data_IF_447014822687
#
_entry.id   IF_447014822687
#
_cell.length_a   1.000
_cell.length_b   1.000
_cell.length_c   1.000
_cell.angle_alpha   90.00
_cell.angle_beta   90.00
_cell.angle_gamma   90.00
#
_symmetry.space_group_name_H-M   'P 1'
#
loop_
_entity.id
_entity.type
_entity.pdbx_description
1 polymer ?
#
# COMPACT_ATOMS: atom_id res chain seq x y z
N UNK A 1 15.52 -27.01 -4.57
CA UNK A 1 15.29 -26.45 -3.52
C UNK A 1 16.03 -26.54 -2.05
N UNK A 2 16.53 -27.89 -1.89
CA UNK A 2 17.11 -28.74 -0.75
C UNK A 2 18.31 -28.11 -0.56
N UNK A 3 18.99 -27.89 -2.34
CA UNK A 3 20.19 -27.27 -2.03
C UNK A 3 20.02 -25.48 -1.58
N UNK A 4 18.85 -24.86 -1.77
CA UNK A 4 19.10 -23.42 -1.54
C UNK A 4 18.60 -23.22 0.03
N UNK A 5 18.02 -24.41 1.02
CA UNK A 5 17.76 -24.11 2.29
C UNK A 5 19.14 -24.42 2.84
N UNK A 6 19.25 -25.05 2.62
CA UNK A 6 21.15 -25.34 3.03
C UNK A 6 22.38 -23.71 2.90
N UNK A 7 21.71 -23.41 1.93
CA UNK A 7 22.46 -22.25 1.96
C UNK A 7 22.25 -21.10 2.38
N UNK A 8 20.45 -21.39 2.78
CA UNK A 8 20.07 -20.49 3.17
C UNK A 8 20.50 -20.62 4.69
N UNK A 9 20.40 -21.51 5.32
CA UNK A 9 20.96 -22.14 6.47
C UNK A 9 22.32 -21.71 7.19
N UNK A 10 23.18 -21.14 6.00
CA UNK A 10 24.75 -21.51 6.27
C UNK A 10 24.68 -19.44 6.28
N UNK A 11 23.77 -18.38 5.80
CA UNK A 11 24.00 -17.61 5.53
C UNK A 11 24.36 -16.76 7.11
N UNK A 12 23.90 -16.74 7.74
CA UNK A 12 24.05 -16.25 9.08
C UNK A 12 25.78 -15.77 9.58
N UNK A 13 26.43 -16.84 9.02
CA UNK A 13 28.06 -17.10 9.04
C UNK A 13 28.62 -16.61 8.18
N UNK A 14 27.88 -16.43 6.66
CA UNK A 14 28.37 -15.56 5.55
C UNK A 14 28.32 -13.97 5.56
N UNK A 15 27.56 -13.57 6.49
CA UNK A 15 27.18 -11.59 6.34
C UNK A 15 28.87 -11.18 5.95
N UNK A 16 29.61 -11.23 7.13
CA UNK A 16 31.31 -10.23 7.01
C UNK A 16 31.79 -10.57 5.50
N UNK A 17 31.57 -11.49 4.95
CA UNK A 17 32.42 -12.47 4.38
C UNK A 17 31.31 -11.67 2.86
N UNK A 18 30.09 -11.95 2.43
CA UNK A 18 29.18 -11.50 1.19
C UNK A 18 29.17 -9.89 1.56
N UNK A 19 29.06 -9.04 2.71
CA UNK A 19 29.59 -7.97 2.88
C UNK A 19 30.47 -7.24 2.67
N UNK A 20 31.92 -7.85 2.74
CA UNK A 20 33.05 -7.83 2.39
C UNK A 20 33.38 -7.66 0.77
N UNK A 21 33.17 -8.78 0.10
CA UNK A 21 33.10 -9.21 -1.30
C UNK A 21 32.01 -8.19 -1.68
N UNK A 22 30.88 -8.00 -1.97
CA UNK A 22 29.78 -7.24 -2.43
C UNK A 22 30.24 -5.72 -2.44
N UNK A 23 30.74 -5.24 -1.51
CA UNK A 23 31.09 -3.58 -1.60
C UNK A 23 32.38 -3.40 -1.85
N UNK A 24 33.43 -4.87 -2.17
CA UNK A 24 34.43 -4.16 -2.90
C UNK A 24 34.58 -4.51 -4.82
N UNK A 25 33.36 -4.97 -4.97
CA UNK A 25 32.62 -4.70 -6.21
C UNK A 25 31.90 -3.25 -6.77
N UNK A 26 31.34 -2.80 -6.07
CA UNK A 26 31.12 -1.57 -6.13
C UNK A 26 31.94 -0.37 -7.10
N UNK A 27 31.20 0.02 -8.05
CA UNK A 27 32.12 1.35 -9.02
C UNK A 27 31.25 2.23 -8.60
N UNK A 28 29.98 2.32 -8.41
CA UNK A 28 29.18 3.63 -8.59
C UNK A 28 27.93 3.14 -7.08
N UNK A 29 27.69 4.14 -6.55
CA UNK A 29 26.85 4.30 -5.40
C UNK A 29 25.29 5.13 -6.12
N UNK A 30 23.99 5.14 -6.06
CA UNK A 30 23.01 5.84 -6.31
C UNK A 30 21.89 5.51 -4.85
N UNK A 31 21.67 6.74 -4.63
CA UNK A 31 20.14 7.09 -3.64
C UNK A 31 19.03 6.67 -4.21
N UNK A 32 18.09 6.11 -3.99
CA UNK A 32 16.71 5.98 -4.25
C UNK A 32 16.03 6.34 -3.31
N UNK A 33 14.44 6.59 -4.04
CA UNK A 33 13.52 7.02 -2.88
C UNK A 33 12.54 6.07 -2.38
N UNK A 34 12.61 4.63 -3.25
CA UNK A 34 11.86 3.21 -2.74
C UNK A 34 12.88 2.56 -3.51
N UNK A 35 12.20 0.84 -3.63
CA UNK A 35 12.78 0.20 -4.27
C UNK A 35 12.67 0.66 -6.02
N UNK A 36 14.05 1.08 -6.81
CA UNK A 36 13.54 1.11 -8.25
C UNK A 36 14.23 0.16 -9.11
N UNK A 37 14.62 -0.83 -8.37
CA UNK A 37 14.62 -2.29 -9.10
C UNK A 37 14.40 -3.34 -8.40
N UNK A 38 13.59 -4.32 -8.75
CA UNK A 38 13.52 -5.46 -8.48
C UNK A 38 13.70 -6.52 -9.73
N UNK A 39 14.30 -7.56 -9.49
CA UNK A 39 14.95 -8.62 -10.75
C UNK A 39 13.31 -9.34 -11.33
N UNK A 40 12.63 -9.77 -10.36
CA UNK A 40 11.30 -10.55 -10.94
C UNK A 40 10.28 -9.49 -11.86
N UNK A 41 10.23 -10.08 -12.80
CA UNK A 41 8.78 -9.90 -13.82
C UNK A 41 7.45 -9.05 -13.27
N UNK A 42 7.58 -7.88 -13.59
CA UNK A 42 6.12 -7.44 -13.40
C UNK A 42 6.10 -7.29 -11.86
N UNK A 43 7.15 -6.90 -11.25
CA UNK A 43 7.17 -7.03 -9.80
C UNK A 43 5.99 -5.38 -9.19
N UNK A 44 6.74 -4.47 -10.16
CA UNK A 44 5.68 -3.02 -9.90
C UNK A 44 4.44 -3.20 -10.38
N UNK A 45 4.28 -3.57 -11.37
CA UNK A 45 2.56 -3.09 -11.92
C UNK A 45 1.73 -4.93 -11.24
N UNK A 46 2.38 -5.93 -11.23
CA UNK A 46 1.03 -6.83 -10.02
C UNK A 46 1.26 -6.63 -8.89
N UNK A 47 2.28 -5.42 -8.27
CA UNK A 47 2.34 -5.54 -6.49
C UNK A 47 1.72 -4.18 -6.54
N UNK A 48 1.11 -3.19 -7.88
CA UNK A 48 1.11 -1.80 -7.78
C UNK A 48 1.92 -0.62 -7.05
N UNK A 49 3.13 -0.83 -7.04
CA UNK A 49 4.22 -0.49 -6.67
C UNK A 49 4.88 0.86 -7.54
N UNK A 50 5.07 1.69 -7.31
CA UNK A 50 5.61 2.84 -8.30
C UNK A 50 7.22 2.41 -7.87
N UNK A 51 8.08 1.88 -9.34
CA UNK A 51 9.29 1.70 -8.92
C UNK A 51 9.83 3.27 -8.37
N UNK A 52 11.21 3.47 -7.74
CA UNK A 52 11.86 3.87 -6.65
C UNK A 52 12.18 5.00 -7.83
N UNK A 53 12.56 6.07 -7.81
CA UNK A 53 13.65 7.48 -8.44
C UNK A 53 14.99 7.27 -7.75
N UNK A 54 16.03 7.46 -8.99
CA UNK A 54 17.10 8.23 -8.47
C UNK A 54 17.53 9.55 -8.44
N UNK A 55 18.01 9.61 -6.67
CA UNK A 55 17.94 11.11 -6.19
C UNK A 55 19.63 11.46 -6.52
N UNK A 56 19.49 12.83 -6.88
CA UNK A 56 20.68 13.25 -6.90
C UNK A 56 22.09 13.32 -5.87
N UNK A 57 21.57 13.14 -4.43
CA UNK A 57 21.75 13.74 -3.12
C UNK A 57 20.87 12.26 -2.24
N UNK A 58 22.30 11.99 -0.87
CA UNK A 58 21.29 11.77 0.10
C UNK A 58 20.14 12.18 0.56
N UNK A 59 18.79 11.98 0.77
CA UNK A 59 18.13 13.05 1.56
C UNK A 59 18.14 12.29 2.60
N UNK A 60 17.23 13.98 3.46
CA UNK A 60 17.41 13.83 4.92
C UNK A 60 16.76 12.84 5.99
N UNK A 61 17.56 12.30 7.09
CA UNK A 61 17.76 11.24 7.77
C UNK A 61 16.20 11.14 8.28
N UNK A 62 15.12 11.54 8.42
CA UNK A 62 13.85 11.30 8.33
C UNK A 62 12.69 10.65 7.27
N UNK A 63 13.77 10.42 6.18
CA UNK A 63 12.81 9.27 5.01
C UNK A 63 13.18 8.21 5.30
N UNK A 64 12.75 7.16 4.87
CA UNK A 64 12.95 5.77 4.28
C UNK A 64 13.26 5.97 2.79
N UNK A 65 14.90 5.74 2.99
CA UNK A 65 15.53 5.45 1.50
C UNK A 65 16.26 4.50 1.47
N UNK A 66 16.88 4.12 0.05
CA UNK A 66 17.46 3.08 -0.49
C UNK A 66 18.89 3.94 -1.00
N UNK A 67 20.20 3.23 -0.57
CA UNK A 67 21.54 2.95 -1.61
C UNK A 67 21.64 1.97 -1.97
N UNK A 68 21.92 2.02 -3.43
CA UNK A 68 21.94 0.92 -4.34
C UNK A 68 23.63 0.92 -4.94
N UNK A 69 24.21 -0.07 -4.78
CA UNK A 69 26.16 0.11 -4.96
C UNK A 69 25.62 -1.05 -6.21
N UNK A 70 26.54 -0.23 -7.68
CA UNK A 70 26.55 -1.22 -8.86
C UNK A 70 27.69 -1.18 -9.06
N UNK A 71 28.66 -2.37 -10.07
CA UNK A 71 29.63 -2.94 -9.98
C UNK A 71 29.99 -2.13 -11.75
N UNK A 72 31.21 -2.68 -12.42
CA UNK A 72 31.70 -2.25 -13.85
C UNK A 72 30.90 -2.03 -14.84
N UNK A 73 29.52 -3.28 -14.68
CA UNK A 73 29.11 -3.52 -15.81
C UNK A 73 27.63 -2.97 -15.74
N UNK A 74 27.38 -2.23 -14.34
CA UNK A 74 26.18 -0.76 -13.96
C UNK A 74 25.44 -2.65 -13.58
N UNK A 75 25.54 -3.35 -12.90
CA UNK A 75 24.80 -4.36 -12.29
C UNK A 75 24.52 -4.30 -10.32
N UNK A 76 23.39 -4.54 -9.96
CA UNK A 76 23.47 -3.96 -8.77
C UNK A 76 24.13 -5.06 -7.68
N UNK A 77 25.00 -4.79 -6.80
CA UNK A 77 25.94 -5.76 -6.07
C UNK A 77 25.20 -5.44 -4.65
N UNK A 78 24.91 -4.50 -3.97
CA UNK A 78 24.78 -4.19 -2.92
C UNK A 78 23.14 -3.28 -2.96
N UNK A 79 22.65 -3.72 -2.06
CA UNK A 79 21.74 -2.67 -1.49
C UNK A 79 21.28 -2.17 0.09
N UNK A 80 21.22 -1.10 -0.17
CA UNK A 80 21.12 -0.84 2.00
C UNK A 80 19.98 -0.04 2.22
N UNK A 81 19.01 -0.38 2.86
CA UNK A 81 17.46 0.20 3.38
C UNK A 81 18.06 0.83 4.54
N UNK A 82 17.85 2.23 4.34
CA UNK A 82 17.35 3.09 5.91
C UNK A 82 16.14 3.39 6.30
N UNK A 83 16.00 3.92 7.45
CA UNK A 83 14.54 3.91 7.83
C UNK A 83 14.54 5.44 8.26
N UNK A 84 13.90 6.47 7.46
CA UNK A 84 13.59 7.60 8.47
C UNK A 84 12.96 7.63 9.77
N UNK A 85 12.22 6.54 10.52
CA UNK A 85 11.51 6.39 11.40
C UNK A 85 12.54 5.79 12.62
N UNK A 86 13.80 5.13 12.08
CA UNK A 86 14.91 4.63 12.81
C UNK A 86 16.29 5.73 12.76
N UNK A 87 15.76 7.07 12.24
CA UNK A 87 16.35 8.40 12.07
C UNK A 87 17.67 8.15 11.45
N UNK A 88 17.43 7.62 10.04
CA UNK A 88 18.68 7.81 8.75
C UNK A 88 19.16 6.15 9.71
N UNK A 89 19.42 5.04 10.24
CA UNK A 89 19.48 3.95 10.56
C UNK A 89 19.15 3.23 9.24
N UNK A 90 20.50 2.29 9.01
CA UNK A 90 20.81 1.26 8.32
C UNK A 90 19.69 0.30 9.11
N UNK A 91 18.76 -0.31 8.04
CA UNK A 91 17.77 -1.60 8.91
C UNK A 91 17.96 -2.73 8.10
N UNK A 92 17.87 -2.86 6.69
CA UNK A 92 18.13 -3.84 5.87
C UNK A 92 19.28 -3.75 4.76
N UNK A 93 20.04 -4.97 4.65
CA UNK A 93 21.11 -5.06 3.62
C UNK A 93 20.69 -6.38 2.36
N UNK A 94 20.74 -6.20 1.45
CA UNK A 94 20.71 -7.24 0.19
C UNK A 94 22.47 -7.44 -0.09
N UNK A 95 22.58 -8.28 -0.76
CA UNK A 95 23.88 -8.27 -1.18
C UNK A 95 23.69 -9.48 -2.49
N UNK A 96 23.99 -9.09 -3.53
CA UNK A 96 23.90 -9.77 -4.56
C UNK A 96 24.66 -10.21 -5.58
N UNK A 97 24.91 -11.69 -5.61
CA UNK A 97 25.91 -12.04 -6.60
C UNK A 97 25.41 -12.69 -7.93
N UNK A 98 26.39 -12.16 -8.95
CA UNK A 98 26.04 -12.68 -10.26
C UNK A 98 27.08 -13.99 -10.55
N UNK A 99 26.15 -14.96 -11.32
CA UNK A 99 27.29 -16.38 -11.39
C UNK A 99 26.76 -16.70 -13.61
N UNK A 100 27.13 -16.55 -14.13
CA UNK A 100 26.87 -16.66 -15.04
C UNK A 100 25.20 -16.11 -15.80
N UNK A 101 24.34 -16.83 -15.78
CA UNK A 101 22.60 -16.84 -15.98
C UNK A 101 21.85 -17.26 -14.56
N UNK A 102 22.77 -17.25 -13.74
CA UNK A 102 22.13 -17.41 -12.07
C UNK A 102 22.51 -15.99 -11.18
N UNK A 103 21.68 -15.63 -10.78
CA UNK A 103 21.94 -14.85 -9.63
C UNK A 103 21.49 -14.78 -8.51
N UNK A 104 21.72 -14.73 -7.45
CA UNK A 104 21.86 -14.80 -5.83
C UNK A 104 21.64 -13.20 -5.00
N UNK A 105 20.74 -13.27 -4.11
CA UNK A 105 20.43 -12.05 -3.97
C UNK A 105 20.01 -12.39 -2.37
N UNK A 106 20.95 -12.46 -1.38
CA UNK A 106 20.75 -12.75 0.28
C UNK A 106 20.19 -11.30 0.99
N UNK A 107 19.55 -11.12 1.54
CA UNK A 107 18.85 -10.43 2.15
C UNK A 107 19.27 -10.62 4.14
N UNK A 108 19.52 -9.29 4.61
CA UNK A 108 19.35 -9.43 5.88
C UNK A 108 19.38 -8.24 6.66
N UNK A 109 18.15 -8.65 7.48
CA UNK A 109 18.19 -7.24 8.75
C UNK A 109 19.30 -7.80 10.18
N UNK A 110 19.14 -6.56 11.41
CA UNK A 110 19.79 -6.58 12.01
C UNK A 110 19.62 -8.23 13.02
N UNK A 111 19.04 -8.54 12.81
CA UNK A 111 18.80 -10.12 13.73
C UNK A 111 19.23 -11.29 13.15
N UNK A 112 19.44 -11.19 11.62
CA UNK A 112 20.30 -12.10 10.50
C UNK A 112 19.88 -12.58 9.33
N UNK A 113 19.91 -13.50 8.73
CA UNK A 113 19.45 -13.60 7.12
C UNK A 113 17.88 -13.53 7.33
N UNK A 114 16.80 -12.83 6.64
CA UNK A 114 15.44 -12.68 6.32
C UNK A 114 14.92 -13.65 5.15
N UNK A 115 15.65 -13.49 3.89
CA UNK A 115 15.52 -14.36 2.72
C UNK A 115 16.68 -14.88 1.84
N UNK A 116 16.84 -15.76 1.08
CA UNK A 116 17.60 -16.37 0.07
C UNK A 116 16.95 -16.00 -1.56
N UNK A 117 17.34 -15.55 -2.19
CA UNK A 117 16.70 -15.23 -3.76
C UNK A 117 17.61 -15.99 -4.92
N UNK A 118 17.65 -17.26 -5.44
CA UNK A 118 17.60 -17.73 -6.95
C UNK A 118 17.33 -16.95 -7.72
N UNK A 119 17.63 -16.19 -8.59
CA UNK A 119 16.83 -16.14 -10.05
C UNK A 119 17.78 -16.90 -11.01
N UNK A 120 17.25 -17.70 -12.09
CA UNK A 120 17.60 -18.15 -13.15
C UNK A 120 17.17 -17.68 -14.55
N UNK A 121 18.16 -17.48 -15.41
CA UNK A 121 17.93 -16.98 -16.85
C UNK A 121 18.27 -18.36 -17.67
N UNK A 122 18.01 -17.87 -19.16
CA UNK A 122 17.83 -18.62 -19.82
C UNK A 122 17.53 -18.06 -21.42
N UNK A 123 18.51 -17.61 -22.15
CA UNK A 123 18.31 -16.93 -23.13
C UNK A 123 18.47 -15.27 -22.80
N UNK A 124 19.28 -14.82 -21.38
CA UNK A 124 18.69 -12.95 -21.34
C UNK A 124 17.26 -12.99 -20.55
N UNK A 125 16.70 -13.91 -20.71
CA UNK A 125 14.98 -14.13 -20.09
C UNK A 125 15.13 -14.91 -18.65
N UNK A 126 14.05 -14.61 -17.85
CA UNK A 126 14.28 -15.12 -16.54
C UNK A 126 13.16 -15.86 -16.29
N UNK A 127 13.81 -17.33 -15.97
CA UNK A 127 12.85 -18.27 -16.15
C UNK A 127 12.38 -18.86 -14.99
N UNK A 128 12.52 -18.72 -13.86
CA UNK A 128 12.57 -19.05 -12.40
C UNK A 128 12.99 -18.01 -11.30
N UNK A 129 12.23 -17.39 -10.53
CA UNK A 129 12.70 -16.58 -9.04
C UNK A 129 12.55 -18.18 -8.01
N UNK A 130 13.28 -18.66 -6.96
CA UNK A 130 13.05 -19.56 -6.11
C UNK A 130 13.50 -18.81 -4.67
N UNK A 131 12.96 -19.20 -3.84
CA UNK A 131 13.10 -18.38 -2.83
C UNK A 131 12.83 -19.22 -1.25
N UNK A 132 14.36 -18.98 -0.47
CA UNK A 132 14.19 -19.46 0.64
C UNK A 132 13.95 -18.20 1.85
N UNK A 133 12.76 -18.24 3.19
CA UNK A 133 12.92 -17.35 3.91
C UNK A 133 12.74 -17.74 5.14
N UNK A 134 12.87 -16.90 6.27
CA UNK A 134 12.01 -17.26 7.74
C UNK A 134 11.00 -17.87 7.97
N UNK A 135 10.23 -17.15 6.53
CA UNK A 135 8.53 -17.47 7.08
C UNK A 135 8.25 -18.82 6.13
N UNK A 136 9.04 -19.39 5.53
CA UNK A 136 8.43 -20.16 4.21
C UNK A 136 9.19 -20.11 3.08
N UNK A 137 9.04 -21.36 2.26
CA UNK A 137 10.00 -20.95 0.86
C UNK A 137 8.96 -21.03 -0.40
N UNK A 138 9.41 -20.50 -1.54
CA UNK A 138 8.62 -19.89 -2.96
C UNK A 138 9.32 -20.29 -3.98
N UNK A 139 8.87 -20.55 -5.19
CA UNK A 139 9.30 -20.61 -6.49
C UNK A 139 8.16 -19.57 -7.44
N UNK A 140 8.32 -18.88 -8.23
CA UNK A 140 7.72 -18.39 -9.58
C UNK A 140 8.67 -18.89 -10.66
N UNK A 141 8.00 -19.51 -11.74
CA UNK A 141 8.32 -19.48 -13.04
C UNK A 141 7.87 -18.43 -14.23
N UNK A 142 8.12 -18.52 -14.95
CA UNK A 142 8.15 -17.45 -16.03
C UNK A 142 7.91 -18.14 -17.66
N UNK A 143 6.93 -17.70 -18.17
CA UNK A 143 6.68 -18.09 -19.80
C UNK A 143 6.94 -16.90 -20.47
N UNK A 144 7.29 -16.53 -21.41
CA UNK A 144 7.03 -15.31 -22.62
C UNK A 144 6.57 -16.00 -23.86
N UNK A 145 6.10 -14.86 -24.55
CA UNK A 145 5.59 -15.23 -26.01
C UNK A 145 6.28 -13.51 -26.51
N UNK A 146 6.61 -13.72 -27.68
CA UNK A 146 7.07 -12.82 -28.51
C UNK A 146 8.42 -11.92 -27.90
N UNK A 147 9.26 -12.19 -26.82
CA UNK A 147 9.98 -11.69 -25.75
C UNK A 147 9.43 -10.96 -24.81
N UNK A 148 8.11 -11.31 -24.47
CA UNK A 148 7.21 -10.49 -23.16
C UNK A 148 7.07 -11.55 -22.67
N UNK A 149 7.10 -11.36 -20.97
CA UNK A 149 6.16 -12.01 -20.06
C UNK A 149 4.97 -12.49 -20.44
N UNK A 150 4.04 -13.33 -20.51
CA UNK A 150 2.82 -14.01 -20.75
C UNK A 150 2.18 -14.59 -19.74
N UNK A 151 2.57 -15.23 -18.70
CA UNK A 151 2.20 -15.90 -17.60
C UNK A 151 3.51 -16.09 -16.20
N UNK A 152 3.12 -16.24 -15.28
CA UNK A 152 4.03 -16.09 -14.24
C UNK A 152 2.85 -17.66 -13.47
N UNK A 153 3.59 -18.34 -12.89
CA UNK A 153 3.32 -19.67 -11.85
C UNK A 153 3.29 -19.74 -10.51
N UNK A 154 3.30 -18.93 -9.77
CA UNK A 154 3.55 -18.72 -8.65
C UNK A 154 3.14 -19.90 -7.59
N UNK A 155 3.79 -20.73 -6.57
CA UNK A 155 3.77 -21.89 -5.43
C UNK A 155 4.47 -21.04 -4.23
N UNK A 156 4.21 -21.28 -3.17
CA UNK A 156 4.49 -20.93 -1.93
C UNK A 156 4.33 -21.60 -0.85
N UNK A 157 5.11 -22.28 -0.07
CA UNK A 157 5.01 -23.22 1.00
C UNK A 157 3.35 -22.32 2.19
N UNK A 158 2.22 -23.55 2.44
CA UNK A 158 1.23 -23.07 2.76
C UNK A 158 0.35 -22.46 2.22
N UNK A 159 0.58 -22.09 0.85
CA UNK A 159 -0.75 -21.18 -0.18
C UNK A 159 -1.30 -22.33 -1.12
N UNK A 160 -2.53 -21.91 -1.90
CA UNK A 160 -3.02 -22.72 -3.02
C UNK A 160 -1.50 -21.71 -4.37
N UNK A 161 -1.26 -22.99 -5.13
CA UNK A 161 -0.66 -22.11 -6.00
C UNK A 161 -1.32 -21.00 -6.80
N UNK A 162 -1.02 -19.74 -7.40
CA UNK A 162 -1.86 -18.97 -8.64
C UNK A 162 -0.90 -18.92 -9.64
N UNK A 163 -1.74 -18.11 -10.52
CA UNK A 163 -1.31 -18.21 -12.39
C UNK A 163 -1.70 -16.48 -11.90
N UNK A 164 -0.52 -15.83 -13.13
CA UNK A 164 -0.80 -14.22 -13.39
C UNK A 164 -0.49 -14.79 -14.58
N UNK A 165 -1.94 -14.09 -15.36
CA UNK A 165 -1.28 -13.76 -17.49
C UNK A 165 -1.26 -12.18 -17.55
N UNK A 166 -0.21 -12.19 -18.39
CA UNK A 166 -0.09 -10.90 -18.72
C UNK A 166 -0.42 -10.50 -20.45
N UNK A 167 -1.31 -9.04 -20.59
CA UNK A 167 -1.88 -9.51 -21.78
C UNK A 167 -0.77 -7.97 -22.68
N UNK A 168 -0.36 -8.10 -23.98
CA UNK A 168 0.25 -6.92 -24.15
C UNK A 168 -0.31 -6.46 -25.73
N UNK A 169 -0.13 -5.15 -26.14
CA UNK A 169 -0.27 -4.27 -27.14
C UNK A 169 0.98 -3.88 -28.23
N UNK A 170 0.79 -3.02 -28.97
CA UNK A 170 2.07 -2.28 -29.29
C UNK A 170 2.51 -1.06 -28.23
N UNK A 171 1.95 -0.94 -27.35
CA UNK A 171 2.13 -0.12 -26.79
C UNK A 171 2.68 -0.74 -25.37
N UNK A 172 2.83 -2.00 -24.88
CA UNK A 172 3.41 -2.58 -23.79
C UNK A 172 2.38 -3.55 -22.69
N UNK A 173 2.52 -3.71 -21.81
CA UNK A 173 1.72 -4.34 -20.68
C UNK A 173 0.16 -3.32 -20.97
N UNK A 174 -0.59 -3.94 -20.96
CA UNK A 174 -2.09 -4.05 -21.36
C UNK A 174 -3.21 -4.04 -19.96
N UNK A 175 -2.77 -5.69 -19.68
CA UNK A 175 -3.18 -6.10 -18.08
C UNK A 175 -2.66 -6.99 -17.21
N UNK A 176 -2.98 -7.78 -16.09
CA UNK A 176 -2.25 -8.71 -15.45
C UNK A 176 -3.44 -9.34 -14.49
N UNK A 177 -4.01 -10.53 -14.84
CA UNK A 177 -4.76 -11.40 -14.20
C UNK A 177 -4.23 -12.38 -13.17
N UNK A 178 -4.80 -12.20 -12.21
CA UNK A 178 -4.33 -13.47 -11.28
C UNK A 178 -4.92 -14.59 -10.94
N UNK A 179 -5.34 -15.20 -11.24
CA UNK A 179 -6.12 -17.12 -11.32
C UNK A 179 -6.08 -17.53 -10.00
N UNK A 180 -6.39 -17.70 -8.85
CA UNK A 180 -6.36 -18.71 -7.35
C UNK A 180 -7.29 -19.70 -7.22
N UNK A 181 -7.24 -21.05 -7.91
CA UNK A 181 -8.00 -21.93 -7.71
C UNK A 181 -8.98 -21.27 -8.65
N UNK A 182 -10.47 -21.48 -8.46
CA UNK A 182 -11.66 -20.63 -9.11
C UNK A 182 -12.03 -18.87 -8.68
N UNK A 183 -11.15 -18.57 -7.86
CA UNK A 183 -11.16 -16.63 -8.28
C UNK A 183 -10.19 -16.52 -9.02
N UNK A 184 -10.37 -15.57 -9.51
CA UNK A 184 -9.51 -14.10 -10.73
C UNK A 184 -9.58 -12.90 -10.11
N UNK A 185 -8.47 -12.15 -10.10
CA UNK A 185 -8.22 -11.10 -9.81
C UNK A 185 -7.39 -10.29 -10.69
N UNK A 186 -8.05 -8.79 -11.38
CA UNK A 186 -7.20 -8.30 -11.80
C UNK A 186 -5.79 -7.41 -11.40
N UNK A 187 -5.01 -7.54 -11.23
CA UNK A 187 -3.54 -6.96 -10.55
C UNK A 187 -3.54 -5.61 -11.14
N UNK A 188 -3.47 -5.65 -12.40
CA UNK A 188 -3.16 -4.53 -12.87
C UNK A 188 -4.32 -4.33 -14.41
N UNK A 189 -4.23 -2.90 -14.74
CA UNK A 189 -5.28 -2.74 -15.95
C UNK A 189 -4.53 -1.08 -16.01
N UNK A 190 -3.89 -1.51 -17.47
CA UNK A 190 -3.46 0.36 -18.04
C UNK A 190 -4.46 0.87 -18.64
N UNK A 191 -4.45 2.66 -17.83
CA UNK A 191 -5.76 2.82 -17.87
C UNK A 191 -6.06 3.28 -19.41
N UNK A 192 -7.16 3.74 -20.22
CA UNK A 192 -7.47 3.51 -21.13
C UNK A 192 -6.94 5.64 -22.11
N UNK A 193 -6.91 5.27 -22.98
CA UNK A 193 -6.11 6.74 -23.63
C UNK A 193 -7.24 7.55 -23.41
N UNK A 194 -6.49 8.62 -22.92
CA UNK A 194 -7.90 9.59 -22.16
C UNK A 194 -8.31 9.70 -20.68
N UNK A 195 -7.93 8.63 -20.50
CA UNK A 195 -8.10 8.37 -19.01
C UNK A 195 -7.80 9.85 -18.45
N UNK A 196 -8.88 10.13 -17.32
CA UNK A 196 -8.46 11.47 -16.29
C UNK A 196 -8.56 11.13 -15.20
N UNK A 197 -7.98 11.25 -14.28
CA UNK A 197 -8.24 10.51 -12.92
C UNK A 197 -8.73 11.52 -11.77
N UNK A 198 -8.46 13.02 -12.30
CA UNK A 198 -9.60 13.88 -11.60
C UNK A 198 -10.56 13.71 -12.08
N UNK A 199 -11.02 13.74 -13.19
CA UNK A 199 -12.52 13.79 -13.77
C UNK A 199 -13.00 12.41 -13.06
N UNK A 200 -12.48 11.53 -12.94
CA UNK A 200 -12.70 10.21 -12.51
C UNK A 200 -12.98 9.78 -11.09
N UNK A 201 -12.38 10.61 -10.41
CA UNK A 201 -12.80 11.01 -8.69
C UNK A 201 -13.29 12.02 -8.34
N UNK A 202 -13.94 12.59 -9.18
CA UNK A 202 -15.51 13.73 -9.45
C UNK A 202 -16.57 12.81 -8.92
N UNK A 203 -16.12 11.49 -10.44
CA UNK A 203 -17.28 10.87 -10.40
C UNK A 203 -17.51 10.05 -9.09
N UNK A 204 -16.53 9.23 -8.08
CA UNK A 204 -16.61 9.02 -7.17
C UNK A 204 -17.16 9.63 -5.98
N UNK A 205 -16.16 10.85 -6.42
CA UNK A 205 -17.07 11.71 -5.05
C UNK A 205 -18.79 12.11 -5.16
N UNK A 206 -18.43 12.49 -5.98
CA UNK A 206 -21.03 12.35 -6.54
C UNK A 206 -21.44 10.87 -6.19
N UNK A 207 -20.95 10.03 -7.02
CA UNK A 207 -21.42 8.48 -5.75
C UNK A 207 -21.27 8.32 -4.67
N UNK A 208 -20.12 8.60 -3.80
CA UNK A 208 -20.13 8.31 -2.38
C UNK A 208 -21.08 9.57 -1.40
N UNK A 209 -21.63 10.31 -1.93
CA UNK A 209 -22.56 11.71 -1.73
C UNK A 209 -24.12 11.03 -1.75
N UNK A 210 -24.41 9.31 -2.50
CA UNK A 210 -25.70 8.98 -2.56
C UNK A 210 -25.56 8.04 -1.85
N UNK A 211 -24.21 7.73 -1.77
CA UNK A 211 -24.10 5.96 -1.28
C UNK A 211 -23.91 6.12 0.28
N UNK A 212 -22.84 6.96 0.74
CA UNK A 212 -22.96 6.93 2.01
C UNK A 212 -24.49 7.30 2.80
N UNK A 213 -24.91 8.10 2.46
CA UNK A 213 -26.47 8.55 3.00
C UNK A 213 -26.91 7.41 3.51
N UNK A 214 -27.54 6.42 2.12
CA UNK A 214 -27.99 5.03 1.93
C UNK A 214 -27.27 3.63 2.84
N UNK A 215 -26.06 3.87 3.03
CA UNK A 215 -25.75 2.94 4.12
C UNK A 215 -25.92 3.67 5.78
N UNK A 216 -25.86 4.56 6.31
CA UNK A 216 -25.68 5.46 7.16
C UNK A 216 -27.45 5.09 7.75
N UNK A 217 -28.50 4.94 6.67
CA UNK A 217 -29.78 4.48 7.26
C UNK A 217 -29.79 3.28 7.49
N UNK A 218 -29.15 2.50 7.25
CA UNK A 218 -28.89 0.99 7.82
C UNK A 218 -28.44 0.78 8.77
N UNK A 219 -27.44 1.76 9.16
CA UNK A 219 -27.12 1.65 10.88
C UNK A 219 -27.97 1.45 11.68
N UNK A 220 -27.65 0.34 12.83
CA UNK A 220 -28.52 0.27 13.98
C UNK A 220 -27.87 1.65 15.02
N UNK A 221 -28.63 2.55 14.72
CA UNK A 221 -28.09 4.10 15.37
C UNK A 221 -29.47 4.01 16.19
N UNK A 222 -29.41 3.76 17.80
CA UNK A 222 -30.63 4.01 18.97
C UNK A 222 -30.54 5.08 19.28
N UNK A 223 -30.85 6.40 18.52
CA UNK A 223 -30.53 7.58 19.55
C UNK A 223 -30.08 8.53 18.44
N UNK A 224 -29.96 10.03 18.54
CA UNK A 224 -28.96 11.36 18.32
C UNK A 224 -27.40 10.74 18.03
N UNK A 225 -27.07 11.00 16.88
CA UNK A 225 -25.69 10.26 16.60
C UNK A 225 -25.19 11.32 16.79
N UNK A 226 -23.82 11.17 17.34
CA UNK A 226 -22.92 12.01 17.59
C UNK A 226 -21.78 12.84 16.43
N UNK A 227 -21.41 11.57 15.77
CA UNK A 227 -20.64 11.11 14.82
C UNK A 227 -21.35 9.93 13.72
N UNK A 228 -20.42 10.20 12.37
CA UNK A 228 -20.48 9.04 11.46
C UNK A 228 -18.72 8.96 10.88
N UNK A 229 -18.16 8.00 11.30
CA UNK A 229 -16.82 8.03 11.13
C UNK A 229 -16.80 7.10 9.90
N UNK A 230 -15.96 7.94 8.55
CA UNK A 230 -15.40 6.56 7.11
C UNK A 230 -14.48 6.32 7.71
N UNK A 231 -14.00 5.24 7.95
CA UNK A 231 -13.00 4.42 8.83
C UNK A 231 -12.58 3.81 7.50
N UNK A 232 -10.91 4.15 7.01
CA UNK A 232 -10.71 4.09 5.44
C UNK A 232 -9.20 3.14 5.74
N UNK A 233 -8.98 2.21 5.16
CA UNK A 233 -7.63 1.49 5.29
C UNK A 233 -6.65 1.88 4.42
N UNK A 234 -5.46 2.59 4.98
CA UNK A 234 -3.77 3.03 4.70
C UNK A 234 -3.34 2.19 3.44
N UNK A 235 -3.61 1.15 3.44
CA UNK A 235 -3.17 0.16 2.68
C UNK A 235 -3.79 -0.29 1.32
N UNK A 236 -5.33 0.34 1.21
CA UNK A 236 -6.08 0.02 0.29
C UNK A 236 -7.00 1.79 0.06
N UNK A 237 -6.86 2.06 -0.92
CA UNK A 237 -7.12 3.51 -1.47
C UNK A 237 -8.94 3.31 -1.94
N UNK A 238 -9.88 4.00 -0.96
CA UNK A 238 -11.13 4.22 -1.22
C UNK A 238 -11.94 2.47 -0.97
N UNK A 239 -11.19 2.21 0.10
CA UNK A 239 -11.70 0.99 0.90
C UNK A 239 -12.18 1.54 2.00
N UNK A 240 -13.28 1.66 2.79
CA UNK A 240 -13.65 1.97 3.87
C UNK A 240 -14.83 1.71 4.33
N UNK A 241 -15.02 1.64 5.53
CA UNK A 241 -16.31 1.11 6.26
C UNK A 241 -17.20 3.08 6.91
N UNK A 242 -18.20 2.80 6.93
CA UNK A 242 -18.98 3.77 7.77
C UNK A 242 -19.49 3.47 9.30
N UNK A 243 -19.08 3.99 9.85
CA UNK A 243 -19.66 3.55 11.76
C UNK A 243 -20.06 4.70 12.21
N UNK A 244 -21.20 4.63 13.05
CA UNK A 244 -21.82 5.24 13.62
C UNK A 244 -22.12 5.18 15.00
N UNK A 245 -22.11 6.55 16.09
CA UNK A 245 -21.95 6.37 17.37
C UNK A 245 -23.14 7.53 17.93
N UNK A 246 -23.68 6.71 19.03
CA UNK A 246 -24.98 8.00 19.58
C UNK A 246 -24.15 9.12 20.55
N UNK A 247 -24.77 9.68 20.72
CA UNK A 247 -24.61 10.73 21.44
C UNK A 247 -24.12 10.21 22.81
N UNK A 248 -24.53 9.48 23.59
CA UNK A 248 -24.80 8.55 24.70
C UNK A 248 -23.41 7.70 24.68
N UNK A 249 -23.05 6.74 23.19
CA UNK A 249 -22.44 5.89 23.94
C UNK A 249 -20.72 6.82 23.65
N UNK A 250 -21.12 7.91 23.07
CA UNK A 250 -19.58 8.65 22.59
C UNK A 250 -19.56 9.36 23.76
N UNK A 251 -19.93 9.35 25.16
CA UNK A 251 -19.88 10.21 26.03
C UNK A 251 -19.33 9.01 27.35
N UNK A 252 -19.84 7.89 27.34
CA UNK A 252 -19.26 6.87 27.73
C UNK A 252 -17.95 6.29 27.02
N UNK A 253 -17.59 6.59 25.90
CA UNK A 253 -15.87 6.51 25.60
C UNK A 253 -15.32 7.12 26.01
N UNK A 254 -15.61 8.64 25.81
CA UNK A 254 -14.70 9.87 26.07
C UNK A 254 -14.77 9.89 27.53
N UNK A 255 -15.46 8.90 28.67
CA UNK A 255 -15.01 8.94 29.58
C UNK A 255 -14.22 7.89 30.21
N UNK A 256 -14.11 7.15 29.14
CA UNK A 256 -12.87 5.77 29.15
C UNK A 256 -11.32 6.91 29.26
N UNK A 257 -11.86 7.01 27.71
CA UNK A 257 -10.56 7.64 26.80
C UNK A 257 -10.91 8.52 26.01
N UNK A 258 -10.73 10.06 26.21
CA UNK A 258 -10.92 11.01 24.98
C UNK A 258 -11.20 10.66 23.58
N UNK A 259 -9.66 9.74 23.64
CA UNK A 259 -9.70 9.40 21.53
C UNK A 259 -10.48 8.08 21.68
N UNK A 260 -10.82 7.17 22.43
CA UNK A 260 -11.93 6.21 22.31
C UNK A 260 -13.06 7.03 21.59
N UNK A 261 -13.78 8.16 21.76
CA UNK A 261 -14.87 8.83 21.48
C UNK A 261 -14.51 9.10 19.60
N UNK A 262 -13.90 9.42 18.92
CA UNK A 262 -13.37 9.05 18.08
C UNK A 262 -12.88 8.12 17.15
N UNK A 263 -12.91 6.56 17.77
CA UNK A 263 -12.48 5.83 17.36
C UNK A 263 -13.44 4.62 16.78
N UNK A 264 -13.44 4.48 15.33
CA UNK A 264 -14.82 3.68 14.75
C UNK A 264 -14.60 2.26 15.38
N UNK A 265 -13.20 1.75 15.75
CA UNK A 265 -12.90 -0.26 16.09
C UNK A 265 -13.84 0.22 17.74
N UNK A 266 -14.17 1.21 18.45
CA UNK A 266 -14.68 1.33 19.97
C UNK A 266 -16.50 1.38 19.44
N UNK A 267 -16.58 1.76 18.27
CA UNK A 267 -18.60 1.57 17.80
C UNK A 267 -19.42 0.85 17.81
N UNK A 268 -20.05 0.37 17.86
CA UNK A 268 -21.04 -0.76 17.26
C UNK A 268 -21.35 -1.13 16.53
N UNK A 269 -22.10 0.32 15.73
CA UNK A 269 -22.20 0.17 14.61
C UNK A 269 -21.86 0.64 13.18
N UNK A 270 -21.53 -0.40 12.65
CA UNK A 270 -20.71 -0.44 11.34
C UNK A 270 -21.49 -0.62 10.13
N UNK A 271 -21.39 -0.37 8.83
CA UNK A 271 -21.56 -1.02 7.53
C UNK A 271 -20.55 -0.65 6.40
N UNK A 272 -21.21 -1.51 5.35
CA UNK A 272 -20.17 -1.22 4.66
C UNK A 272 -20.65 -0.52 3.18
N UNK A 273 -20.00 0.08 2.89
CA UNK A 273 -19.96 1.16 1.23
C UNK A 273 -19.50 0.87 -0.18
N UNK A 274 -20.84 0.10 -0.78
CA UNK A 274 -20.31 -0.78 -2.03
C UNK A 274 -20.59 -0.16 -3.23
N UNK A 275 -18.56 0.41 -3.64
CA UNK A 275 -18.76 1.18 -4.60
C UNK A 275 -18.73 0.39 -6.10
N UNK A 276 -18.57 -0.96 -5.87
CA UNK A 276 -18.01 -1.67 -6.99
C UNK A 276 -18.94 -1.00 -8.37
N UNK A 277 -20.49 -1.35 -8.10
CA UNK A 277 -21.21 -0.25 -9.00
C UNK A 277 -20.76 1.08 -9.24
N UNK A 278 -20.12 1.63 -9.09
CA UNK A 278 -19.53 3.05 -9.56
C UNK A 278 -18.33 3.44 -10.21
N UNK A 279 -18.86 2.57 -11.67
CA UNK A 279 -18.05 3.18 -12.47
C UNK A 279 -16.69 2.85 -12.56
N UNK A 280 -15.42 3.51 -12.92
CA UNK A 280 -14.25 3.31 -13.23
C UNK A 280 -13.03 3.31 -11.78
N UNK A 281 -14.21 2.77 -10.84
CA UNK A 281 -13.13 2.91 -9.25
C UNK A 281 -12.32 1.74 -9.14
N UNK A 282 -12.14 0.87 -9.68
CA UNK A 282 -10.96 -0.49 -9.92
C UNK A 282 -9.90 0.95 -10.05
N UNK A 283 -9.89 1.35 -11.41
CA UNK A 283 -8.90 1.89 -12.17
C UNK A 283 -8.54 3.39 -11.12
N UNK A 284 -9.83 3.87 -10.50
CA UNK A 284 -9.25 5.18 -9.70
C UNK A 284 -8.11 4.80 -8.79
N UNK A 285 -8.82 3.16 -8.00
CA UNK A 285 -7.89 2.89 -6.47
C UNK A 285 -6.68 2.20 -6.80
N UNK A 286 -6.36 1.70 -8.26
CA UNK A 286 -5.22 1.63 -8.84
C UNK A 286 -4.26 2.94 -9.03
N UNK A 287 -4.78 4.18 -9.78
CA UNK A 287 -4.04 5.33 -10.59
C UNK A 287 -3.89 5.67 -8.75
N UNK A 288 -4.38 5.88 -7.81
CA UNK A 288 -4.57 6.89 -6.20
C UNK A 288 -3.01 5.57 -5.86
N UNK A 289 -3.26 4.48 -6.05
CA UNK A 289 -2.05 3.65 -5.26
C UNK A 289 -0.77 4.23 -5.89
N UNK A 290 -0.88 4.32 -7.40
CA UNK A 290 -0.10 4.12 -8.27
C UNK A 290 1.34 5.63 -8.11
N UNK A 291 -0.01 6.78 -7.39
CA UNK A 291 0.31 8.05 -7.97
C UNK A 291 0.97 8.65 -6.43
N UNK A 292 0.35 8.17 -5.14
CA UNK A 292 1.01 8.64 -3.68
C UNK A 292 2.23 7.73 -3.58
N UNK A 293 3.20 6.53 -4.10
CA UNK A 293 4.40 6.18 -3.87
C UNK A 293 5.47 7.04 -4.08
N UNK A 294 4.94 8.78 -4.20
CA UNK A 294 5.91 9.67 -4.30
C UNK A 294 6.27 9.86 -3.01
N UNK A 295 5.90 9.90 -2.08
CA UNK A 295 5.92 9.95 -0.69
C UNK A 295 6.43 8.81 0.57
N UNK A 296 7.45 8.96 1.16
CA UNK A 296 8.43 8.18 1.58
C UNK A 296 7.62 7.83 2.80
N UNK A 297 6.60 8.56 3.41
CA UNK A 297 5.99 8.14 4.70
C UNK A 297 4.59 8.10 4.35
N UNK A 298 4.12 7.78 3.25
CA UNK A 298 2.30 7.60 2.66
C UNK A 298 2.46 6.27 1.95
N UNK A 299 1.54 5.26 2.56
CA UNK A 299 1.41 3.99 2.69
C UNK A 299 0.84 4.47 1.18
N UNK A 300 1.08 4.15 -0.62
CA UNK A 300 0.78 4.13 -1.45
C UNK A 300 -1.02 4.38 -1.63
N UNK A 301 -1.35 5.81 -2.19
CA UNK A 301 -2.27 6.08 -2.37
C UNK A 301 -3.31 6.65 -0.97
N UNK A 302 -2.66 6.85 0.11
CA UNK A 302 -3.46 7.35 0.46
C UNK A 302 -3.47 8.65 0.99
N UNK A 303 -2.89 9.81 0.81
CA UNK A 303 -3.40 11.51 0.60
C UNK A 303 -3.89 12.00 -0.22
N UNK A 304 -3.98 11.23 -1.48
CA UNK A 304 -5.50 11.51 -2.40
C UNK A 304 -6.79 11.25 -2.24
N UNK A 305 -6.59 9.67 -1.65
CA UNK A 305 -7.90 9.06 -1.44
C UNK A 305 -8.18 9.67 -0.19
N UNK A 306 -7.33 9.85 1.03
CA UNK A 306 -8.20 11.04 2.21
C UNK A 306 -8.61 12.16 1.63
N UNK A 307 -7.75 12.99 1.04
CA UNK A 307 -8.20 13.95 0.70
C UNK A 307 -9.43 13.76 -0.20
N UNK A 308 -9.92 13.30 -0.50
CA UNK A 308 -11.44 13.09 -1.38
C UNK A 308 -12.29 12.62 -0.41
N UNK A 309 -11.87 11.79 0.56
CA UNK A 309 -12.69 11.75 1.89
C UNK A 309 -13.15 12.93 2.46
N UNK A 310 -12.20 13.43 2.85
CA UNK A 310 -12.08 14.74 3.45
C UNK A 310 -13.14 15.49 2.59
N UNK A 311 -13.05 15.67 1.07
CA UNK A 311 -13.72 16.71 0.72
C UNK A 311 -15.54 16.04 0.79
N UNK A 312 -15.63 14.78 0.38
CA UNK A 312 -16.92 14.12 0.75
C UNK A 312 -17.58 14.36 2.30
N UNK A 313 -16.60 14.32 3.27
CA UNK A 313 -17.14 14.04 4.43
C UNK A 313 -17.85 16.19 4.86
N UNK A 314 -16.78 16.64 4.28
CA UNK A 314 -16.94 18.11 4.00
C UNK A 314 -18.36 18.61 3.45
N UNK A 315 -18.78 17.70 2.24
CA UNK A 315 -19.92 18.16 1.77
C UNK A 315 -21.42 17.33 2.82
N UNK A 316 -21.25 16.34 3.47
CA UNK A 316 -21.50 15.90 3.78
C UNK A 316 -22.39 16.26 5.40
N UNK A 317 -21.49 16.66 5.88
CA UNK A 317 -21.42 17.94 6.97
C UNK A 317 -22.62 19.34 6.53
N UNK A 318 -22.87 19.54 5.19
CA UNK A 318 -23.39 20.31 5.26
C UNK A 318 -24.88 19.94 4.58
N UNK A 319 -25.24 18.50 5.13
CA UNK A 319 -26.23 18.21 4.60
C UNK A 319 -27.35 17.91 5.70
N UNK A 320 -29.19 18.11 5.04
CA UNK A 320 -29.68 17.65 6.47
C UNK A 320 -29.94 16.51 6.21
N UNK A 321 -29.61 15.44 7.81
CA UNK A 321 -29.81 14.02 7.92
C UNK A 321 -31.28 14.00 8.69
N UNK A 322 -32.10 15.06 8.87
CA UNK A 322 -33.54 14.54 9.55
C UNK A 322 -33.46 13.58 8.89
N UNK A 323 -34.06 13.50 7.18
CA UNK A 323 -34.83 12.31 7.09
C UNK A 323 -33.73 10.85 7.01
N UNK A 324 -32.88 10.51 7.12
CA UNK A 324 -31.94 9.72 7.26
C UNK A 324 -31.38 9.12 8.73
N UNK A 325 -30.89 10.13 9.63
CA UNK A 325 -30.75 9.84 11.31
C UNK A 325 -31.16 10.74 11.92
N UNK A 326 -31.76 10.82 13.24
CA UNK A 326 -31.57 11.65 14.31
C UNK A 326 -30.19 12.09 14.40
N UNK A 327 -29.77 13.72 14.84
CA UNK A 327 -28.52 13.80 14.63
C UNK A 327 -28.46 14.82 15.89
N UNK A 328 -27.43 14.72 16.76
CA UNK A 328 -27.16 15.75 17.64
C UNK A 328 -26.49 16.83 17.11
N UNK A 329 -27.05 18.16 18.29
CA UNK A 329 -26.17 19.65 17.99
C UNK A 329 -24.86 19.76 17.32
N UNK A 330 -24.45 18.66 17.65
CA UNK A 330 -22.94 18.82 17.02
C UNK A 330 -22.70 17.41 16.09
N UNK A 331 -22.87 16.69 15.31
CA UNK A 331 -23.13 15.71 14.75
C UNK A 331 -21.89 15.95 13.65
N UNK A 332 -20.94 15.22 13.90
CA UNK A 332 -19.52 14.98 12.72
C UNK A 332 -19.48 13.80 11.59
N UNK A 333 -19.63 14.49 10.27
CA UNK A 333 -19.13 13.15 9.63
C UNK A 333 -17.48 13.57 9.31
N UNK A 334 -16.67 12.61 9.36
CA UNK A 334 -15.37 12.41 9.04
C UNK A 334 -14.60 11.34 8.85
N UNK A 335 -13.60 11.60 7.79
CA UNK A 335 -12.69 10.17 7.52
C UNK A 335 -11.45 10.24 8.66
N UNK A 336 -11.08 8.81 8.38
CA UNK A 336 -10.10 8.32 9.69
C UNK A 336 -9.50 6.85 9.65
N UNK A 337 -8.17 6.64 9.65
CA UNK A 337 -7.98 5.21 9.81
C UNK A 337 -8.39 4.59 11.41
N UNK A 338 -8.01 3.06 11.29
CA UNK A 338 -8.21 2.97 12.68
C UNK A 338 -6.96 3.07 13.71
N UNK A 339 -6.12 3.41 13.39
CA UNK A 339 -5.07 4.00 14.25
C UNK A 339 -5.08 5.41 15.10
N UNK A 340 -6.15 6.20 14.22
CA UNK A 340 -6.58 7.94 14.51
C UNK A 340 -5.36 8.61 13.66
N UNK A 341 -4.55 8.64 12.92
CA UNK A 341 -3.39 8.81 12.13
C UNK A 341 -4.01 9.85 11.69
N UNK A 342 -3.54 11.16 12.54
CA UNK A 342 -4.01 12.55 11.35
C UNK A 342 -5.62 12.80 11.98
N UNK A 343 -6.36 12.26 12.51
CA UNK A 343 -7.55 12.63 12.88
C UNK A 343 -7.46 14.61 13.40
N UNK A 344 -7.11 14.97 13.72
CA UNK A 344 -7.36 16.70 13.75
C UNK A 344 -7.04 17.18 12.36
N UNK A 345 -6.12 16.63 11.60
CA UNK A 345 -5.91 17.03 10.08
C UNK A 345 -7.47 16.86 9.45
N UNK A 346 -7.64 15.31 9.85
CA UNK A 346 -8.75 15.15 8.78
C UNK A 346 -10.02 16.21 8.76
N UNK A 347 -10.22 16.32 10.66
CA UNK A 347 -11.29 16.86 10.96
C UNK A 347 -11.08 18.75 10.14
N UNK A 348 -10.43 18.91 10.52
CA UNK A 348 -9.84 20.65 9.95
C UNK A 348 -9.99 20.69 8.53
N UNK A 349 -9.37 19.67 7.86
CA UNK A 349 -10.23 19.52 6.62
C UNK A 349 -11.19 19.10 6.04
N UNK A 350 -12.44 18.50 6.60
CA UNK A 350 -13.76 18.55 6.45
C UNK A 350 -14.77 19.67 7.26
N UNK A 351 -14.28 20.32 8.41
CA UNK A 351 -14.87 21.19 9.40
C UNK A 351 -14.71 22.37 8.79
N UNK A 352 -15.89 23.65 9.51
CA UNK A 352 -15.65 25.30 9.42
C UNK A 352 -14.66 25.32 10.31
N UNK A 353 -13.59 26.17 10.52
CA UNK A 353 -12.62 26.39 11.75
C UNK A 353 -13.71 26.87 13.24
N UNK A 354 -15.04 27.29 12.84
CA UNK A 354 -15.79 27.59 14.26
C UNK A 354 -16.58 26.58 14.91
N UNK A 355 -16.81 25.39 13.97
CA UNK A 355 -17.09 24.08 14.45
C UNK A 355 -15.87 23.52 15.24
N UNK A 356 -15.17 23.18 14.75
CA UNK A 356 -13.49 22.75 15.16
C UNK A 356 -13.24 23.51 16.47
N UNK A 357 -13.10 24.71 16.32
CA UNK A 357 -13.06 25.02 17.74
C UNK A 357 -14.22 25.00 18.57
N UNK A 358 -15.41 25.00 18.61
CA UNK A 358 -16.47 24.14 19.32
C UNK A 358 -16.31 22.97 20.32
N UNK A 359 -15.74 22.38 19.14
CA UNK A 359 -15.02 20.40 19.55
C UNK A 359 -14.26 20.73 20.69
N UNK A 360 -12.99 21.48 19.93
CA UNK A 360 -12.28 22.20 21.63
C UNK A 360 -12.52 22.44 22.64
N UNK A 361 -13.58 23.11 22.65
CA UNK A 361 -13.85 23.88 23.96
C UNK A 361 -14.76 22.94 24.48
N UNK A 362 -15.67 22.40 24.20
CA UNK A 362 -15.93 21.37 24.69
C UNK A 362 -15.38 19.99 24.94
N UNK A 363 -13.61 20.09 25.01
CA UNK A 363 -13.06 19.30 25.61
C UNK A 363 -13.44 17.70 24.72
N UNK A 364 -13.80 17.94 23.28
CA UNK A 364 -14.25 17.07 22.70
C UNK A 364 -12.86 16.59 21.61
N UNK A 365 -12.10 17.44 21.42
CA UNK A 365 -10.82 17.33 20.82
C UNK A 365 -9.53 17.99 21.48
#
# INVERSE_FOLDING_TARGET
MSDLAARFAQLAGEYDSRKGAATALVGRWDWYTWPGLDLRPLHFERDLLKAGRRLDARPPVDRDVLRIGFDAEGRAVVIEEYSGFLHGRLYYETFVGHDGDVVEAAHFDTDGPIYLHEYRSVDELMRSADTVARGGSGRESYAYTDGRISRIEIEHDGQAPSVLTAEHDDRGLVRVVEVMGRRSEVRYERPPAGFDLEAACRTIEDALLTLIPDAVARLAVDGPAACVALSYYRSDALSFEVHGVTEDERAALAAIDAQAAWSPADFEASTDVDLDDAGSVRLVRQELALLDAGDLDAAAGSEVGRRLLCTVAARLNLRDWSDTLPVADDFVVYPVDLELVGLERNLADCLPPDRLARLRERGLL
#
